data_IF_456706767845
#
_entry.id   IF_456706767845
#
_cell.length_a   1.000
_cell.length_b   1.000
_cell.length_c   1.000
_cell.angle_alpha   90.00
_cell.angle_beta   90.00
_cell.angle_gamma   90.00
#
_symmetry.space_group_name_H-M   'P 1'
#
loop_
_entity.id
_entity.type
_entity.pdbx_description
1 polymer ?
#
# COMPACT_ATOMS: atom_id res chain seq x y z
N UNK A 1 3.03 -2.24 6.19
CA UNK A 1 2.68 -2.11 7.57
C UNK A 1 1.11 -2.31 8.27
N UNK A 2 0.93 -2.75 9.28
CA UNK A 2 -0.89 -3.31 9.62
C UNK A 2 -1.54 -2.36 9.49
N UNK A 3 -2.34 -2.48 9.47
CA UNK A 3 -3.61 -1.22 9.25
C UNK A 3 -4.32 -1.80 10.83
N UNK A 4 -4.44 -3.03 10.77
CA UNK A 4 -5.05 -3.05 12.54
C UNK A 4 -4.80 -2.59 13.58
N UNK A 5 -3.60 -2.25 13.87
CA UNK A 5 -3.42 -1.53 14.97
C UNK A 5 -3.82 0.13 14.98
N UNK A 6 -4.58 0.44 13.75
CA UNK A 6 -3.75 1.86 12.95
C UNK A 6 -5.63 2.41 12.60
N UNK A 7 -6.45 1.90 13.11
CA UNK A 7 -7.82 1.99 12.78
C UNK A 7 -8.30 3.58 12.78
N UNK A 8 -7.95 4.11 14.10
CA UNK A 8 -8.37 5.39 14.61
C UNK A 8 -7.13 6.91 13.90
N UNK A 9 -6.15 6.01 13.28
CA UNK A 9 -4.76 6.86 12.96
C UNK A 9 -5.17 7.56 11.45
N UNK A 10 -4.95 8.85 11.35
CA UNK A 10 -4.88 9.63 10.12
C UNK A 10 -3.61 9.88 9.56
N UNK A 11 -3.18 9.64 8.39
CA UNK A 11 -1.75 10.24 7.87
C UNK A 11 -1.90 11.59 7.11
N UNK A 12 -0.71 12.44 7.60
CA UNK A 12 -0.57 13.49 7.03
C UNK A 12 -1.22 13.58 5.64
N UNK A 13 -2.04 14.31 4.79
CA UNK A 13 -2.27 14.94 3.49
C UNK A 13 -1.24 15.35 3.18
N UNK A 14 0.32 14.54 1.89
CA UNK A 14 1.00 14.84 1.28
C UNK A 14 0.50 16.65 0.77
N UNK A 15 1.44 17.51 0.46
CA UNK A 15 1.58 18.62 -0.36
C UNK A 15 1.74 18.24 -1.64
N UNK A 16 1.25 18.83 -2.68
CA UNK A 16 1.54 18.42 -3.90
C UNK A 16 3.15 18.94 -4.62
N UNK A 17 3.79 17.92 -5.12
CA UNK A 17 5.49 17.82 -5.44
C UNK A 17 5.96 17.35 -4.14
N UNK A 18 5.16 17.05 -2.56
CA UNK A 18 6.23 16.08 -1.74
C UNK A 18 6.50 15.04 -2.43
N UNK A 19 7.63 14.35 -1.81
CA UNK A 19 8.30 12.96 -2.57
C UNK A 19 8.66 12.22 -1.37
N UNK A 20 9.08 11.17 -1.35
CA UNK A 20 9.22 10.29 -0.17
C UNK A 20 10.29 9.25 -1.23
N UNK A 21 11.32 9.14 -0.52
CA UNK A 21 12.28 7.79 -0.50
C UNK A 21 12.68 6.78 0.24
N UNK A 22 13.09 5.62 0.25
CA UNK A 22 13.38 4.61 0.85
C UNK A 22 14.26 3.15 0.36
N UNK A 23 15.64 3.60 0.51
CA UNK A 23 16.56 2.47 0.40
C UNK A 23 16.27 1.19 1.18
N UNK A 24 16.51 0.23 1.18
CA UNK A 24 16.68 -0.76 2.17
C UNK A 24 17.52 -1.84 1.57
N UNK A 25 19.05 -1.40 1.59
CA UNK A 25 19.94 -2.66 1.53
C UNK A 25 19.80 -4.04 2.31
N UNK A 26 19.31 -4.22 3.28
CA UNK A 26 18.98 -5.13 4.50
C UNK A 26 17.51 -5.82 3.57
N UNK A 27 16.62 -5.52 2.97
CA UNK A 27 15.77 -6.11 2.37
C UNK A 27 15.51 -6.02 0.73
N UNK A 28 16.61 -5.42 0.14
CA UNK A 28 17.57 -5.32 -1.70
C UNK A 28 16.24 -4.89 -2.48
N UNK A 29 15.57 -3.69 -2.06
CA UNK A 29 15.39 -2.82 -2.77
C UNK A 29 14.83 -1.17 -2.67
N UNK A 30 15.06 -0.38 -3.39
CA UNK A 30 14.62 1.02 -3.51
C UNK A 30 13.30 1.02 -3.83
N UNK A 31 13.15 2.25 -3.13
CA UNK A 31 11.53 2.88 -3.39
C UNK A 31 11.46 4.76 -3.57
N UNK A 32 10.62 4.97 -4.36
CA UNK A 32 10.36 6.24 -4.91
C UNK A 32 8.91 6.53 -4.51
N UNK A 33 7.93 7.37 -4.23
CA UNK A 33 6.97 8.30 -4.65
C UNK A 33 6.85 9.40 -4.27
N UNK A 34 6.09 10.55 -5.04
CA UNK A 34 5.61 11.45 -5.16
C UNK A 34 3.93 11.52 -4.91
N UNK A 35 3.58 12.85 -4.23
CA UNK A 35 2.22 13.33 -4.31
C UNK A 35 1.95 14.12 -5.79
N UNK A 36 1.68 13.73 -6.88
CA UNK A 36 1.35 13.79 -7.87
C UNK A 36 -0.03 14.62 -8.31
N UNK A 37 -0.75 14.56 -7.94
CA UNK A 37 -1.56 15.63 -7.58
C UNK A 37 -2.47 15.96 -6.48
N UNK A 38 -3.33 16.80 -5.65
CA UNK A 38 -3.97 17.24 -4.68
C UNK A 38 -5.34 17.39 -4.62
N UNK A 39 -5.89 17.80 -5.82
CA UNK A 39 -7.31 17.59 -6.70
C UNK A 39 -7.88 17.13 -7.64
N UNK A 40 -8.02 15.80 -7.28
CA UNK A 40 -7.91 14.77 -5.79
C UNK A 40 -6.87 14.33 -5.71
N UNK A 41 -6.45 13.91 -4.75
CA UNK A 41 -5.30 13.30 -4.08
C UNK A 41 -4.47 12.64 -4.06
N UNK A 42 -4.01 12.01 -5.30
CA UNK A 42 -3.42 11.34 -6.03
C UNK A 42 -1.09 11.20 -5.46
N UNK A 43 -1.63 9.88 -5.20
CA UNK A 43 0.17 9.87 -4.78
C UNK A 43 1.02 8.06 -6.35
N UNK A 44 2.11 8.48 -6.40
CA UNK A 44 2.31 7.39 -7.21
C UNK A 44 3.79 7.04 -6.43
N UNK A 45 3.90 5.75 -6.80
CA UNK A 45 4.70 5.39 -6.40
C UNK A 45 5.72 4.63 -7.29
N UNK A 46 6.84 3.97 -7.11
CA UNK A 46 7.62 2.83 -7.87
C UNK A 46 8.66 2.34 -6.50
N UNK A 47 9.12 1.13 -6.83
CA UNK A 47 10.07 0.36 -6.30
C UNK A 47 10.50 -0.99 -7.30
N UNK A 48 11.94 -1.00 -7.05
CA UNK A 48 12.72 -1.61 -7.75
C UNK A 48 13.57 -2.32 -6.53
N UNK A 49 14.20 -3.91 -7.42
CA UNK A 49 14.86 -4.61 -6.59
C UNK A 49 15.21 -5.59 -7.42
N UNK A 50 16.41 -6.72 -7.51
CA UNK A 50 16.49 -7.80 -8.86
C UNK A 50 15.44 -8.42 -9.12
N UNK A 51 15.10 -8.93 -8.21
CA UNK A 51 14.00 -9.94 -8.25
C UNK A 51 12.42 -9.41 -8.68
N UNK A 52 12.04 -8.23 -8.78
CA UNK A 52 10.50 -7.28 -8.74
C UNK A 52 10.92 -6.04 -9.18
N UNK A 53 9.52 -5.11 -9.59
CA UNK A 53 9.55 -4.06 -9.81
C UNK A 53 8.04 -3.84 -9.74
N UNK A 54 8.19 -2.90 -8.83
CA UNK A 54 6.69 -2.62 -8.30
C UNK A 54 6.28 -1.11 -8.60
N UNK A 55 5.10 -1.14 -9.02
CA UNK A 55 4.75 0.64 -9.01
C UNK A 55 2.90 0.29 -8.85
N UNK A 56 2.63 1.84 -8.33
CA UNK A 56 0.73 2.10 -8.30
C UNK A 56 0.65 3.68 -8.12
N UNK A 57 -0.42 4.07 -8.98
CA UNK A 57 -0.81 5.21 -9.14
C UNK A 57 -2.03 5.31 -8.62
N UNK A 58 -2.94 5.78 -7.88
CA UNK A 58 -4.46 6.27 -7.29
C UNK A 58 -4.41 7.04 -6.19
N UNK A 59 -5.88 6.99 -6.10
CA UNK A 59 -6.30 8.45 -5.06
C UNK A 59 -7.17 7.58 -4.34
N UNK A 60 -7.69 7.88 -2.89
CA UNK A 60 -8.76 7.58 -2.38
C UNK A 60 -10.09 7.71 -2.59
N UNK A 61 -11.33 7.13 -2.65
CA UNK A 61 -12.54 8.03 -2.60
C UNK A 61 -13.12 7.73 -1.24
N UNK A 62 -13.58 9.11 -0.50
CA UNK A 62 -14.33 8.72 0.43
C UNK A 62 -16.15 8.87 0.48
N UNK A 63 -16.13 7.50 1.31
CA UNK A 63 -17.89 7.50 1.68
C UNK A 63 -18.05 7.11 2.21
N UNK A 64 -19.36 8.39 2.98
CA UNK A 64 -19.96 8.18 4.91
C UNK A 64 -21.14 7.36 4.06
N UNK A 65 -21.39 6.26 5.18
CA UNK A 65 -22.47 5.44 5.22
C UNK A 65 -23.58 5.60 6.51
N UNK A 66 -24.63 5.07 6.02
CA UNK A 66 -25.71 4.72 6.94
C UNK A 66 -26.36 5.50 8.31
N UNK A 67 -25.89 6.53 8.47
CA UNK A 67 -26.04 7.91 9.48
C UNK A 67 -24.62 7.99 10.16
N UNK A 68 -23.48 8.39 9.27
CA UNK A 68 -22.22 9.07 10.15
C UNK A 68 -21.38 8.13 11.28
N UNK A 69 -21.96 7.06 11.39
CA UNK A 69 -21.22 5.67 12.45
C UNK A 69 -19.80 5.08 11.68
N UNK A 70 -19.87 5.41 10.34
CA UNK A 70 -18.81 4.43 9.59
C UNK A 70 -18.16 5.24 8.70
N UNK A 71 -16.75 5.10 7.80
CA UNK A 71 -16.18 5.70 7.18
C UNK A 71 -16.13 4.89 5.73
N UNK A 72 -16.10 4.84 4.53
CA UNK A 72 -15.55 3.39 3.67
C UNK A 72 -14.60 4.61 2.85
N UNK A 73 -13.50 3.80 2.78
CA UNK A 73 -12.07 4.72 1.68
C UNK A 73 -12.32 3.19 0.45
N UNK A 74 -12.62 4.28 -0.81
CA UNK A 74 -12.41 3.08 -1.68
C UNK A 74 -11.41 3.33 -2.30
N UNK A 75 -10.30 2.34 -2.69
CA UNK A 75 -8.90 3.24 -3.15
C UNK A 75 -9.50 2.62 -5.08
N UNK A 76 -9.15 3.99 -5.62
CA UNK A 76 -9.18 3.64 -6.87
C UNK A 76 -7.41 3.58 -7.41
N UNK A 77 -7.26 2.86 -8.81
CA UNK A 77 -6.27 2.74 -8.78
C UNK A 77 -5.48 1.26 -8.59
N UNK A 78 -4.67 0.64 -9.67
CA UNK A 78 -4.82 -0.61 -9.96
C UNK A 78 -2.73 -0.68 -9.29
N UNK A 79 -2.89 -1.75 -8.61
CA UNK A 79 -1.25 -2.45 -8.73
C UNK A 79 -0.75 -3.60 -9.25
N UNK A 80 0.54 -2.63 -9.65
CA UNK A 80 1.55 -3.71 -10.80
C UNK A 80 2.62 -4.32 -9.66
N UNK A 81 3.15 -5.66 -10.50
CA UNK A 81 4.12 -6.15 -9.81
C UNK A 81 4.93 -6.89 -11.40
N UNK A 82 6.02 -6.48 -11.48
CA UNK A 82 7.10 -7.49 -12.65
C UNK A 82 7.82 -8.30 -11.65
N UNK A 83 7.37 -9.65 -12.01
CA UNK A 83 8.39 -10.93 -11.45
C UNK A 83 9.02 -12.00 -12.63
N UNK A 84 10.12 -12.10 -12.83
CA UNK A 84 10.70 -12.93 -13.77
C UNK A 84 10.46 -13.42 -15.04
N UNK A 85 9.78 -11.80 -15.67
CA UNK A 85 9.03 -11.89 -16.89
C UNK A 85 7.63 -11.87 -17.33
N UNK A 86 6.81 -11.95 -16.25
CA UNK A 86 5.79 -11.64 -15.97
C UNK A 86 5.27 -10.42 -15.10
N UNK A 87 4.40 -9.83 -15.50
CA UNK A 87 3.34 -8.54 -14.77
C UNK A 87 2.15 -9.11 -14.60
N UNK A 88 1.92 -8.76 -12.64
CA UNK A 88 0.70 -9.10 -12.31
C UNK A 88 -0.11 -7.88 -12.00
N UNK A 89 -1.52 -7.56 -12.33
CA UNK A 89 -1.91 -7.01 -11.54
C UNK A 89 -3.60 -6.74 -11.06
N UNK A 90 -3.56 -6.00 -10.00
CA UNK A 90 -4.84 -6.61 -9.20
C UNK A 90 -5.47 -4.83 -8.74
N UNK A 91 -6.86 -4.82 -8.18
CA UNK A 91 -7.07 -3.88 -7.61
C UNK A 91 -7.23 -4.24 -5.93
N UNK A 92 -7.51 -2.92 -5.31
CA UNK A 92 -7.30 -2.82 -4.04
C UNK A 92 -8.59 -3.15 -3.52
N UNK A 93 -8.99 -3.80 -2.19
CA UNK A 93 -10.80 -3.67 -1.87
C UNK A 93 -10.73 -2.27 -0.77
N UNK A 94 -12.21 -1.93 -0.59
CA UNK A 94 -12.49 -1.44 0.16
C UNK A 94 -12.51 -1.80 1.47
N UNK A 95 -11.96 -0.68 2.30
CA UNK A 95 -11.76 -0.14 3.74
C UNK A 95 -13.08 0.40 4.63
N UNK A 96 -13.44 -0.16 5.45
CA UNK A 96 -14.32 0.60 6.22
C UNK A 96 -13.65 0.78 7.50
N UNK A 97 -13.74 1.99 7.77
CA UNK A 97 -13.97 2.37 9.39
C UNK A 97 -14.84 2.20 10.41
N UNK A 98 -14.74 1.80 10.92
CA UNK A 98 -16.24 1.92 11.99
C UNK A 98 -16.44 2.74 13.46
N UNK A 99 -17.15 3.45 13.36
CA UNK A 99 -17.47 3.68 15.34
C UNK A 99 -16.81 5.31 15.06
N UNK A 100 -16.52 5.89 13.95
CA UNK A 100 -16.06 7.01 13.64
C UNK A 100 -15.78 8.13 14.99
N UNK A 101 -17.29 7.97 15.10
CA UNK A 101 -17.41 9.19 16.28
C UNK A 101 -18.21 8.66 17.72
N UNK A 102 -17.79 7.49 17.80
CA UNK A 102 -17.91 7.01 19.44
C UNK A 102 -17.63 5.38 19.68
N UNK A 103 -17.18 5.28 20.59
CA UNK A 103 -16.82 4.35 20.71
C UNK A 103 -15.15 3.60 20.15
N UNK A 104 -14.55 2.54 20.43
CA UNK A 104 -13.67 2.11 19.87
C UNK A 104 -13.43 1.78 18.36
N UNK A 105 -12.94 2.52 17.57
CA UNK A 105 -12.80 2.12 16.32
C UNK A 105 -12.14 0.93 15.60
N UNK A 106 -12.70 -0.05 14.42
CA UNK A 106 -12.12 -1.09 13.92
C UNK A 106 -12.01 -0.71 12.70
N UNK A 107 -11.32 -1.73 12.10
CA UNK A 107 -11.32 -1.32 10.49
C UNK A 107 -11.41 -2.59 10.00
N UNK A 108 -12.65 -2.36 8.91
CA UNK A 108 -13.48 -3.98 7.82
C UNK A 108 -12.35 -3.57 6.72
N UNK A 109 -11.92 -4.74 5.93
CA UNK A 109 -11.97 -4.62 4.80
C UNK A 109 -12.84 -5.85 3.78
N UNK A 110 -13.20 -5.38 2.85
CA UNK A 110 -14.26 -6.17 1.85
C UNK A 110 -14.21 -6.06 0.65
N UNK A 111 -14.65 -6.79 -0.55
CA UNK A 111 -14.57 -6.77 -1.59
C UNK A 111 -13.68 -8.10 -2.30
N UNK A 112 -13.84 -7.80 -3.75
CA UNK A 112 -12.94 -9.08 -4.52
C UNK A 112 -11.60 -8.31 -5.14
N UNK A 113 -10.45 -8.91 -4.54
CA UNK A 113 -9.36 -9.02 -5.55
C UNK A 113 -9.11 -9.51 -6.60
N UNK A 114 -8.70 -8.77 -7.69
CA UNK A 114 -8.45 -10.23 -8.81
C UNK A 114 -7.08 -9.77 -9.39
N UNK A 115 -6.14 -10.70 -9.15
CA UNK A 115 -5.07 -10.36 -9.59
C UNK A 115 -4.89 -11.55 -11.21
N UNK A 116 -4.31 -10.47 -12.01
CA UNK A 116 -4.51 -11.23 -13.28
C UNK A 116 -2.83 -11.01 -13.31
N UNK A 117 -2.29 -11.85 -14.53
CA UNK A 117 -0.90 -11.94 -15.39
C UNK A 117 -1.42 -10.98 -16.69
N UNK A 118 -0.97 -9.86 -17.22
CA UNK A 118 -1.11 -9.06 -18.25
C UNK A 118 -0.46 -9.77 -20.00
N UNK A 119 0.22 -10.90 -19.30
CA UNK A 119 1.21 -11.21 -20.55
C UNK A 119 0.74 -12.65 -20.70
N UNK A 120 -0.47 -13.23 -19.78
CA UNK A 120 -0.69 -14.76 -19.63
C UNK A 120 -2.07 -14.66 -19.13
N UNK A 121 -3.19 -14.98 -20.03
CA UNK A 121 -4.21 -15.07 -19.47
C UNK A 121 -4.83 -16.20 -18.87
N UNK A 122 -3.71 -17.59 -18.96
CA UNK A 122 -4.32 -18.61 -18.65
C UNK A 122 -4.88 -19.23 -17.04
N UNK A 123 -4.19 -18.54 -16.02
CA UNK A 123 -4.64 -18.04 -14.84
C UNK A 123 -5.21 -16.75 -14.40
N UNK A 124 -5.70 -16.49 -13.24
CA UNK A 124 -6.31 -16.11 -12.24
C UNK A 124 -6.40 -16.14 -11.03
N UNK A 125 -5.77 -15.28 -10.40
CA UNK A 125 -6.20 -15.39 -8.78
C UNK A 125 -7.47 -14.13 -8.18
N UNK A 126 -8.43 -15.20 -7.63
CA UNK A 126 -9.33 -13.88 -7.32
C UNK A 126 -9.56 -14.48 -5.46
N UNK A 127 -9.12 -13.38 -4.44
CA UNK A 127 -9.06 -13.42 -2.76
C UNK A 127 -10.68 -12.58 -2.90
N UNK A 128 -11.56 -13.19 -2.18
CA UNK A 128 -12.60 -12.40 -1.50
C UNK A 128 -12.90 -12.44 -0.41
N UNK A 129 -12.72 -10.81 0.29
CA UNK A 129 -12.30 -10.24 1.52
C UNK A 129 -14.41 -9.99 1.99
N UNK A 130 -14.62 -11.53 3.07
CA UNK A 130 -16.14 -11.36 2.96
C UNK A 130 -16.50 -10.66 4.45
N UNK A 131 -17.53 -10.04 4.37
CA UNK A 131 -18.63 -9.49 4.96
C UNK A 131 -18.77 -10.24 6.34
N UNK A 132 -19.73 -11.46 5.65
CA UNK A 132 -20.21 -12.37 5.97
C UNK A 132 -20.29 -13.78 4.94
N UNK A 133 -20.43 -14.96 5.63
CA UNK A 133 -20.04 -16.35 4.80
C UNK A 133 -19.78 -16.36 3.67
N UNK A 134 -18.52 -16.83 3.25
CA UNK A 134 -17.93 -17.53 1.66
C UNK A 134 -19.21 -17.40 0.59
N UNK A 135 -18.84 -16.67 -0.08
CA UNK A 135 -20.26 -17.43 -1.62
C UNK A 135 -19.17 -18.41 -2.37
N UNK A 136 -20.08 -19.36 -2.47
CA UNK A 136 -19.07 -20.41 -3.26
C UNK A 136 -18.81 -19.88 -4.27
N UNK A 137 -17.74 -20.58 -5.11
CA UNK A 137 -16.84 -19.42 -6.28
C UNK A 137 -17.52 -20.07 -7.45
N UNK A 138 -17.91 -19.14 -8.19
CA UNK A 138 -18.14 -19.73 -9.77
C UNK A 138 -16.69 -19.94 -10.48
N UNK A 139 -17.00 -20.89 -11.53
CA UNK A 139 -15.66 -21.99 -11.65
C UNK A 139 -15.13 -22.74 -11.43
N UNK A 140 -14.13 -23.29 -12.22
CA UNK A 140 -13.42 -25.00 -11.53
C UNK A 140 -11.98 -23.76 -10.75
N UNK A 141 -12.23 -24.51 -9.70
CA UNK A 141 -11.33 -23.86 -8.83
C UNK A 141 -9.94 -25.02 -9.03
N UNK A 142 -8.33 -24.09 -9.29
CA UNK A 142 -7.55 -25.32 -8.79
C UNK A 142 -6.69 -25.26 -7.69
N UNK A 143 -6.95 -24.13 -6.87
CA UNK A 143 -6.67 -24.51 -5.33
C UNK A 143 -7.50 -23.51 -4.56
N UNK A 144 -7.57 -23.66 -3.47
CA UNK A 144 -8.04 -22.60 -1.96
C UNK A 144 -7.25 -21.92 -1.67
N UNK A 145 -7.20 -20.82 -1.13
CA UNK A 145 -6.55 -19.92 -0.46
C UNK A 145 -7.35 -19.24 0.59
N UNK A 146 -7.36 -19.91 1.92
CA UNK A 146 -8.25 -18.97 3.31
C UNK A 146 -7.44 -18.46 4.36
N UNK A 147 -7.46 -17.49 4.90
CA UNK A 147 -7.25 -17.33 6.82
C UNK A 147 -8.08 -15.89 6.62
N UNK A 148 -6.99 -15.10 7.66
CA UNK A 148 -7.02 -13.71 7.96
C UNK A 148 -6.16 -13.10 7.71
N UNK A 149 -6.06 -11.66 7.41
CA UNK A 149 -5.50 -10.80 6.74
C UNK A 149 -4.65 -9.82 7.50
N UNK A 150 -5.00 -10.33 8.94
CA UNK A 150 -4.17 -9.97 10.19
C UNK A 150 -3.28 -10.83 11.33
N UNK A 151 -3.30 -12.31 10.66
CA UNK A 151 -2.75 -13.59 11.31
C UNK A 151 -2.02 -14.03 10.20
N UNK A 152 -2.43 -14.41 9.04
CA UNK A 152 -2.14 -15.21 8.03
C UNK A 152 -3.10 -15.83 6.28
N UNK A 153 -2.33 -16.33 5.89
CA UNK A 153 -2.94 -16.74 4.62
C UNK A 153 -2.24 -17.91 4.59
N UNK A 154 -3.48 -19.26 4.09
CA UNK A 154 -3.19 -20.88 4.14
C UNK A 154 -3.45 -21.30 3.02
N UNK A 155 -2.52 -22.03 2.62
CA UNK A 155 -3.60 -22.80 0.89
C UNK A 155 -4.41 -24.31 1.54
N UNK A 156 -5.42 -24.75 1.12
CA UNK A 156 -5.58 -25.83 1.20
C UNK A 156 -6.78 -26.53 2.28
N UNK A 157 -7.00 -27.06 2.29
CA UNK A 157 -8.09 -27.28 3.88
C UNK A 157 -7.35 -27.22 5.12
N UNK A 158 -8.02 -27.08 6.05
CA UNK A 158 -7.31 -27.04 7.50
C UNK A 158 -7.50 -28.47 7.95
N UNK A 159 -5.62 -28.35 8.39
CA UNK A 159 -4.82 -26.81 8.91
C UNK A 159 -4.31 -26.44 7.95
N UNK A 160 -4.10 -26.50 6.55
CA UNK A 160 -3.43 -26.38 5.74
C UNK A 160 -1.90 -25.43 5.20
N UNK A 161 -1.47 -25.45 4.53
CA UNK A 161 -0.16 -24.99 3.99
C UNK A 161 0.07 -23.24 4.15
N UNK A 162 0.91 -22.91 5.04
CA UNK A 162 0.97 -21.43 5.15
C UNK A 162 1.96 -20.50 4.40
N UNK A 163 0.80 -19.82 3.69
CA UNK A 163 1.71 -19.22 2.45
C UNK A 163 2.29 -17.61 3.21
N UNK A 164 1.44 -16.93 3.98
CA UNK A 164 2.19 -15.82 4.39
C UNK A 164 1.60 -15.53 5.77
N UNK A 165 2.71 -14.81 6.50
CA UNK A 165 2.08 -14.49 8.10
C UNK A 165 2.21 -12.82 8.62
N UNK A 166 1.28 -12.55 9.00
CA UNK A 166 1.31 -11.16 9.34
C UNK A 166 2.51 -10.33 10.01
N UNK A 167 3.19 -11.40 11.03
CA UNK A 167 4.20 -11.39 12.41
C UNK A 167 4.49 -12.41 12.70
N UNK A 168 6.02 -12.64 13.16
CA UNK A 168 6.65 -13.21 13.49
C UNK A 168 6.30 -13.42 14.78
N UNK A 169 6.83 -14.78 15.13
CA UNK A 169 5.83 -14.59 17.23
C UNK A 169 7.21 -14.56 17.67
N UNK A 170 6.83 -13.95 19.20
CA UNK A 170 8.06 -13.53 19.79
C UNK A 170 8.08 -14.66 20.68
N UNK A 171 8.92 -15.41 20.76
CA UNK A 171 9.78 -15.87 21.16
C UNK A 171 9.23 -17.41 21.30
N UNK A 172 10.65 -17.89 20.13
CA UNK A 172 11.62 -19.07 20.42
C UNK A 172 12.83 -19.21 19.47
N UNK A 173 13.57 -18.46 20.39
CA UNK A 173 14.97 -18.76 19.71
C UNK A 173 15.50 -19.91 19.93
N UNK A 174 14.86 -20.77 18.74
CA UNK A 174 15.76 -22.54 18.60
C UNK A 174 15.25 -22.87 17.08
N UNK A 175 16.51 -22.65 16.51
CA UNK A 175 16.55 -23.08 15.18
C UNK A 175 15.38 -23.66 14.90
N UNK A 176 15.21 -23.59 13.40
CA UNK A 176 14.07 -24.46 12.96
C UNK A 176 14.77 -25.67 13.24
N UNK A 177 14.39 -26.63 13.66
CA UNK A 177 14.79 -28.12 13.35
C UNK A 177 14.66 -28.71 12.13
N UNK A 178 16.19 -29.22 12.40
CA UNK A 178 16.89 -29.82 10.62
C UNK A 178 15.75 -30.52 10.95
N UNK A 179 14.36 -30.97 10.51
CA UNK A 179 13.32 -31.75 10.34
C UNK A 179 13.09 -32.45 8.96
N UNK A 180 14.07 -33.08 8.28
CA UNK A 180 13.52 -33.65 7.23
C UNK A 180 12.04 -34.29 7.64
N UNK A 181 11.27 -33.97 7.20
CA UNK A 181 10.05 -35.10 7.17
C UNK A 181 9.75 -35.61 5.28
N UNK A 182 9.83 -36.55 5.41
CA UNK A 182 9.42 -36.95 4.13
C UNK A 182 7.83 -37.08 3.47
N UNK A 183 7.15 -36.81 2.65
CA UNK A 183 6.27 -37.21 1.98
C UNK A 183 6.50 -36.62 0.29
N UNK A 184 6.84 -37.26 -0.25
CA UNK A 184 6.61 -37.41 -1.55
C UNK A 184 5.42 -38.30 -2.05
N UNK A 185 4.39 -37.15 -3.22
CA UNK A 185 3.65 -37.07 -3.80
C UNK A 185 3.60 -36.60 -5.21
N UNK A 186 4.45 -36.73 -6.02
CA UNK A 186 4.21 -36.40 -7.44
C UNK A 186 2.77 -36.17 -7.96
N UNK A 187 2.34 -35.33 -8.24
CA UNK A 187 1.16 -34.98 -9.59
C UNK A 187 2.29 -34.36 -10.65
N UNK A 188 2.10 -34.70 -11.83
CA UNK A 188 3.13 -34.15 -12.80
C UNK A 188 2.33 -32.89 -13.55
N UNK A 189 2.75 -31.62 -13.65
CA UNK A 189 2.12 -30.43 -14.95
C UNK A 189 2.26 -29.32 -13.81
N UNK A 190 2.68 -28.76 -13.11
CA UNK A 190 3.02 -27.17 -12.51
C UNK A 190 4.48 -27.25 -11.69
N UNK A 191 5.53 -26.37 -12.11
CA UNK A 191 6.26 -26.01 -11.40
C UNK A 191 5.54 -25.70 -9.54
N UNK A 192 6.50 -25.84 -8.88
CA UNK A 192 5.51 -25.37 -7.67
C UNK A 192 6.56 -24.22 -7.40
N UNK A 193 5.53 -23.09 -7.53
CA UNK A 193 5.54 -21.62 -7.06
C UNK A 193 6.13 -20.95 -5.90
N UNK A 194 6.25 -22.43 -5.07
CA UNK A 194 6.56 -21.88 -3.44
C UNK A 194 7.06 -23.17 -3.11
N UNK A 195 8.44 -23.02 -3.55
CA UNK A 195 9.16 -23.69 -2.32
C UNK A 195 9.25 -23.29 -0.82
N UNK A 196 9.47 -24.31 -0.05
CA UNK A 196 9.89 -23.08 1.48
C UNK A 196 10.27 -21.80 1.46
N UNK A 197 11.61 -22.24 0.95
CA UNK A 197 12.78 -21.29 0.62
C UNK A 197 11.93 -19.81 -0.70
N UNK A 198 10.91 -19.98 -0.94
CA UNK A 198 9.98 -18.90 -1.64
C UNK A 198 8.87 -18.44 -1.02
N UNK A 199 8.79 -18.41 0.41
CA UNK A 199 7.83 -17.85 1.43
C UNK A 199 8.76 -16.65 1.88
N UNK A 200 7.90 -15.33 1.55
CA UNK A 200 8.67 -14.20 2.31
C UNK A 200 8.65 -14.34 3.87
N UNK A 201 10.10 -13.86 4.79
CA UNK A 201 10.14 -14.07 6.11
C UNK A 201 8.85 -13.14 6.84
N UNK A 202 8.03 -13.63 7.51
CA UNK A 202 7.16 -12.61 8.55
C UNK A 202 7.60 -11.63 8.52
N UNK A 203 6.86 -10.26 8.59
CA UNK A 203 7.28 -8.66 9.30
C UNK A 203 7.67 -8.97 10.64
N UNK A 204 8.68 -8.22 10.86
CA UNK A 204 9.04 -8.45 12.49
C UNK A 204 7.58 -7.83 13.15
N UNK A 205 8.08 -8.76 14.82
CA UNK A 205 6.53 -8.39 15.70
C UNK A 205 6.49 -7.30 16.01
N UNK A 206 5.27 -6.75 16.05
CA UNK A 206 5.03 -5.61 16.66
C UNK A 206 5.66 -4.79 17.66
N UNK A 207 6.07 -3.86 18.36
CA UNK A 207 7.16 -3.26 19.28
C UNK A 207 5.68 -3.55 20.38
N UNK A 208 6.83 -3.28 21.43
CA UNK A 208 5.86 -3.79 22.85
C UNK A 208 5.43 -2.77 23.54
N UNK A 209 5.89 -1.61 22.58
CA UNK A 209 5.09 0.33 22.97
C UNK A 209 4.28 0.56 21.53
N UNK A 210 4.23 -0.64 20.89
CA UNK A 210 3.19 0.05 19.83
C UNK A 210 2.08 0.94 19.66
N UNK A 211 1.38 0.83 21.05
CA UNK A 211 0.46 1.24 21.29
C UNK A 211 0.25 2.64 21.91
N UNK A 212 2.08 3.49 22.15
CA UNK A 212 2.05 4.68 23.03
C UNK A 212 2.09 5.27 21.55
N UNK A 213 3.35 4.71 20.13
CA UNK A 213 3.52 4.82 19.07
C UNK A 213 2.38 4.59 17.95
N UNK A 214 1.28 5.11 17.75
CA UNK A 214 0.75 5.10 17.19
C UNK A 214 -0.20 3.63 16.08
N UNK A 215 0.14 2.73 17.06
CA UNK A 215 0.27 1.26 16.45
C UNK A 215 0.87 1.15 15.63
N UNK A 216 2.29 1.70 15.18
CA UNK A 216 3.51 1.42 14.40
C UNK A 216 4.55 -0.07 14.66
N UNK A 217 4.33 -0.52 13.58
CA UNK A 217 4.98 -2.03 13.43
C UNK A 217 6.50 -1.54 13.44
N UNK A 218 7.30 -2.11 13.28
CA UNK A 218 8.80 -1.84 13.56
C UNK A 218 9.34 -0.93 11.92
N UNK A 219 8.66 -1.92 10.87
CA UNK A 219 8.97 -1.21 9.87
C UNK A 219 8.45 0.15 9.75
N UNK A 220 7.26 0.45 10.24
CA UNK A 220 6.88 2.03 10.28
C UNK A 220 7.16 3.30 11.11
N UNK A 221 7.95 2.76 12.02
CA UNK A 221 9.00 3.42 12.84
C UNK A 221 9.94 3.66 12.10
N UNK A 222 10.92 2.75 11.85
CA UNK A 222 12.14 3.09 10.61
C UNK A 222 11.63 4.12 9.15
N UNK A 223 10.63 4.33 8.92
CA UNK A 223 10.57 4.99 7.82
C UNK A 223 10.58 6.77 7.77
N UNK A 224 9.84 7.14 8.98
CA UNK A 224 10.37 8.78 9.06
C UNK A 224 11.99 8.76 9.96
N UNK A 225 12.87 7.96 9.71
CA UNK A 225 13.98 8.52 10.78
C UNK A 225 14.62 8.83 9.51
N UNK A 226 15.93 10.40 10.18
CA UNK A 226 16.55 11.22 9.47
C UNK A 226 17.93 10.82 10.00
N UNK A 227 18.76 10.16 9.94
CA UNK A 227 20.10 10.64 10.01
C UNK A 227 21.06 11.53 9.09
N UNK A 228 21.95 12.51 10.11
CA UNK A 228 22.79 13.88 9.29
C UNK A 228 23.17 13.91 8.45
N UNK A 229 23.55 12.09 7.68
CA UNK A 229 24.41 11.75 6.46
C UNK A 229 23.38 11.66 5.65
N UNK A 230 21.92 10.89 5.72
CA UNK A 230 20.76 10.80 5.12
C UNK A 230 20.30 11.85 4.48
N UNK A 231 20.68 13.21 5.41
CA UNK A 231 19.89 14.62 5.32
C UNK A 231 20.46 15.29 4.41
N UNK A 232 21.71 14.82 3.85
CA UNK A 232 22.51 16.22 2.84
C UNK A 232 22.65 15.14 1.73
N UNK A 233 21.75 13.80 1.51
CA UNK A 233 21.23 13.51 0.18
C UNK A 233 19.99 13.40 -0.41
N UNK A 234 19.04 13.64 0.99
CA UNK A 234 17.74 13.80 0.69
C UNK A 234 17.75 15.39 -0.73
N UNK A 235 16.20 15.33 -1.13
CA UNK A 235 16.16 16.05 -2.26
C UNK A 235 15.42 16.94 -1.51
N UNK A 236 14.83 18.25 -1.21
CA UNK A 236 14.20 19.00 -0.32
C UNK A 236 12.53 18.68 -0.25
N UNK A 237 12.40 18.01 -1.35
CA UNK A 237 11.24 17.84 -1.14
C UNK A 237 10.96 16.73 -0.05
N UNK A 238 11.68 15.93 0.41
CA UNK A 238 11.80 13.99 1.27
C UNK A 238 10.59 14.44 2.52
N UNK A 239 10.14 13.53 2.50
CA UNK A 239 8.79 13.76 3.94
C UNK A 239 9.31 13.87 5.03
N UNK A 240 10.73 13.42 4.84
CA UNK A 240 11.64 13.12 6.82
C UNK A 240 11.78 14.90 7.02
N UNK A 241 11.80 15.98 5.72
CA UNK A 241 12.08 17.18 6.19
C UNK A 241 11.25 18.23 6.19
N UNK A 242 9.86 17.48 5.96
CA UNK A 242 8.60 18.42 6.63
C UNK A 242 8.58 18.64 7.93
N UNK A 243 8.52 19.69 8.44
CA UNK A 243 8.73 20.63 9.84
C UNK A 243 7.54 20.04 10.51
N UNK A 244 6.07 20.18 10.43
CA UNK A 244 4.88 19.81 11.10
C UNK A 244 4.99 18.28 12.03
N UNK A 245 5.29 17.24 10.41
CA UNK A 245 5.22 15.88 11.42
C UNK A 245 6.68 15.51 11.61
N UNK A 246 7.39 16.76 11.64
CA UNK A 246 9.19 16.50 12.64
C UNK A 246 8.49 16.65 13.84
N UNK A 247 7.69 17.93 14.19
CA UNK A 247 7.05 18.37 15.46
C UNK A 247 7.09 17.45 15.89
N UNK A 248 5.57 17.37 15.31
CA UNK A 248 4.67 16.13 15.65
C UNK A 248 5.43 15.09 16.68
N UNK A 249 6.13 14.02 15.82
CA UNK A 249 7.20 12.84 16.10
C UNK A 249 7.95 13.29 17.35
N UNK A 250 8.36 14.12 17.79
CA UNK A 250 9.09 14.86 18.64
C UNK A 250 8.30 15.22 20.16
N UNK A 251 7.14 15.22 19.79
CA UNK A 251 5.81 15.56 20.98
C UNK A 251 5.83 17.55 21.03
N UNK A 252 6.05 17.99 20.47
CA UNK A 252 5.94 19.40 19.89
C UNK A 252 4.38 19.61 19.38
N UNK A 253 3.55 19.30 19.57
CA UNK A 253 2.52 19.68 19.30
C UNK A 253 1.98 21.05 18.96
N UNK A 254 2.25 22.11 19.40
CA UNK A 254 1.98 23.33 19.43
C UNK A 254 3.31 24.12 17.90
N UNK A 255 3.85 23.67 17.65
CA UNK A 255 5.11 23.80 16.90
C UNK A 255 4.72 23.05 15.54
N UNK A 256 4.24 22.18 15.72
CA UNK A 256 3.32 20.94 14.83
C UNK A 256 2.08 21.87 13.80
N UNK A 257 1.63 22.06 15.08
CA UNK A 257 0.05 23.00 14.48
C UNK A 257 0.49 24.21 13.52
N UNK A 258 1.15 25.18 14.23
CA UNK A 258 2.01 26.35 13.63
C UNK A 258 2.20 25.78 12.08
N UNK A 259 3.15 24.78 11.97
CA UNK A 259 4.33 24.56 10.43
C UNK A 259 2.83 24.27 9.75
N UNK A 260 1.99 23.59 9.90
CA UNK A 260 0.88 22.84 9.41
C UNK A 260 0.04 23.63 8.66
N UNK A 261 -0.26 24.77 9.20
CA UNK A 261 -1.16 25.79 8.83
C UNK A 261 -0.41 26.71 7.93
N UNK A 262 1.11 27.11 7.83
CA UNK A 262 1.96 27.70 7.01
C UNK A 262 1.96 26.69 5.94
N UNK A 263 2.24 25.41 5.90
CA UNK A 263 2.69 24.72 4.40
C UNK A 263 1.51 24.77 3.78
N UNK A 264 -0.18 24.66 4.38
CA UNK A 264 -1.20 24.41 3.97
C UNK A 264 -1.37 25.86 2.91
N UNK A 265 -1.14 27.14 3.89
CA UNK A 265 -1.34 28.19 3.01
C UNK A 265 -0.36 28.10 2.16
N UNK A 266 0.60 28.29 2.02
CA UNK A 266 1.67 28.13 0.87
C UNK A 266 1.38 26.75 -0.37
N UNK A 267 0.78 26.11 0.21
CA UNK A 267 -0.10 25.04 -0.64
C UNK A 267 -1.10 25.93 -1.44
N UNK A 268 -2.03 26.52 -0.41
CA UNK A 268 -2.98 27.17 -1.28
C UNK A 268 -2.48 28.41 -2.59
N UNK A 269 -1.67 28.81 -1.65
CA UNK A 269 -1.49 30.42 -2.41
C UNK A 269 -0.60 29.88 -3.68
N UNK A 270 0.50 28.67 -3.51
CA UNK A 270 1.08 28.42 -4.89
C UNK A 270 -0.53 28.06 -6.01
N UNK A 271 -1.29 27.38 -5.41
CA UNK A 271 -2.29 26.53 -6.14
C UNK A 271 -2.65 28.18 -7.24
N UNK A 272 -3.44 29.07 -6.32
CA UNK A 272 -4.02 30.55 -6.48
C UNK A 272 -2.74 30.86 -7.89
N UNK A 273 -2.10 31.15 -7.63
CA UNK A 273 -0.66 31.75 -8.66
C UNK A 273 -0.67 30.91 -10.09
N UNK A 274 -0.67 29.41 -9.98
CA UNK A 274 -0.80 28.52 -11.08
C UNK A 274 -2.14 28.49 -11.55
N UNK A 275 -3.29 28.46 -10.97
CA UNK A 275 -4.70 28.68 -11.59
C UNK A 275 -4.49 29.89 -12.56
N UNK A 276 -4.53 31.00 -11.84
CA UNK A 276 -4.22 32.44 -12.23
C UNK A 276 -3.54 32.24 -13.72
N UNK A 277 -2.16 32.14 -13.49
CA UNK A 277 -1.38 31.92 -14.75
C UNK A 277 -1.41 30.01 -15.91
N UNK A 278 -2.94 30.16 -15.67
CA UNK A 278 -3.08 28.80 -16.29
C UNK A 278 -2.21 27.27 -16.72
N UNK A 279 -0.88 27.51 -15.58
CA UNK A 279 0.31 26.59 -14.86
C UNK A 279 -0.38 25.36 -14.63
N UNK A 280 -0.45 24.04 -15.71
CA UNK A 280 -0.31 23.09 -14.50
C UNK A 280 1.02 22.47 -14.09
N UNK A 281 0.72 21.64 -12.37
CA UNK A 281 1.70 21.31 -12.02
C UNK A 281 1.93 20.01 -12.68
N UNK A 282 3.82 19.76 -13.56
CA UNK A 282 3.92 18.71 -13.46
C UNK A 282 4.72 17.88 -12.39
N UNK A 283 4.55 16.51 -12.60
CA UNK A 283 5.18 15.69 -11.39
C UNK A 283 6.60 15.75 -11.77
N UNK A 284 7.45 15.79 -11.27
CA UNK A 284 9.06 15.69 -11.18
C UNK A 284 9.50 14.00 -11.60
N UNK A 285 9.16 13.58 -10.98
CA UNK A 285 9.45 11.57 -10.91
C UNK A 285 8.90 10.60 -11.65
N UNK A 286 7.29 11.05 -12.01
CA UNK A 286 6.32 10.51 -12.55
C UNK A 286 5.66 11.39 -13.80
N UNK A 287 5.24 9.92 -14.98
CA UNK A 287 4.18 10.73 -15.42
C UNK A 287 2.84 10.30 -16.18
N UNK A 288 2.00 10.77 -16.25
CA UNK A 288 0.85 10.14 -16.77
C UNK A 288 1.22 9.00 -17.97
N UNK A 289 0.96 7.81 -17.74
CA UNK A 289 0.64 6.47 -19.12
C UNK A 289 -0.26 7.04 -20.10
N UNK A 290 -0.37 7.44 -21.43
CA UNK A 290 -0.67 7.45 -22.62
C UNK A 290 -1.64 6.09 -22.42
N UNK A 291 -2.16 5.72 -22.56
CA UNK A 291 -3.13 4.69 -22.79
C UNK A 291 -3.17 4.28 -24.06
N UNK A 292 -3.08 3.07 -24.81
CA UNK A 292 -3.18 2.69 -26.04
C UNK A 292 -4.71 2.83 -26.17
N UNK A 293 -5.06 3.48 -27.82
CA UNK A 293 -6.58 3.57 -28.07
C UNK A 293 -7.35 3.21 -28.51
N UNK A 294 -8.26 3.24 -27.10
CA UNK A 294 -9.87 3.06 -27.82
C UNK A 294 -10.32 4.23 -28.44
N UNK A 295 -11.06 3.92 -29.83
CA UNK A 295 -11.41 5.53 -30.68
C UNK A 295 -12.41 6.07 -29.87
N UNK A 296 -12.16 7.24 -30.87
CA UNK A 296 -13.83 7.97 -31.41
C UNK A 296 -14.51 9.07 -29.86
N UNK A 297 -14.27 10.32 -30.42
CA UNK A 297 -15.04 11.29 -29.66
C UNK A 297 -14.56 12.37 -28.70
N UNK A 298 -14.41 13.43 -29.79
CA UNK A 298 -14.34 14.75 -29.27
C UNK A 298 -13.46 15.02 -27.80
N UNK A 299 -13.03 16.14 -28.23
CA UNK A 299 -12.03 17.04 -27.04
C UNK A 299 -13.03 18.01 -26.34
N UNK A 300 -13.49 17.46 -24.66
CA UNK A 300 -14.22 18.15 -23.58
C UNK A 300 -13.26 18.80 -22.84
N UNK A 301 -12.77 19.64 -22.28
CA UNK A 301 -11.81 20.24 -20.59
C UNK A 301 -12.86 19.41 -19.91
N UNK A 302 -12.14 19.15 -18.85
CA UNK A 302 -12.17 18.94 -17.42
C UNK A 302 -12.04 16.72 -16.69
N UNK A 303 -11.26 16.97 -15.91
CA UNK A 303 -10.59 15.83 -15.69
C UNK A 303 -10.33 14.52 -15.89
N UNK A 304 -9.04 13.79 -15.53
CA UNK A 304 -9.11 12.69 -15.85
C UNK A 304 -10.31 11.57 -15.51
N UNK A 305 -11.01 10.95 -15.93
CA UNK A 305 -11.55 9.56 -15.42
C UNK A 305 -10.36 8.32 -15.28
N UNK A 306 -10.20 7.72 -14.61
CA UNK A 306 -9.21 6.76 -14.25
C UNK A 306 -8.07 6.77 -14.95
N UNK A 307 -6.85 7.14 -14.81
CA UNK A 307 -5.96 6.71 -15.56
C UNK A 307 -4.51 6.69 -14.97
N UNK A 308 -4.05 5.43 -14.98
CA UNK A 308 -3.08 4.74 -14.28
C UNK A 308 -1.34 5.57 -14.67
N UNK A 309 -0.67 5.75 -13.38
CA UNK A 309 0.66 6.86 -13.36
C UNK A 309 1.44 5.68 -13.40
N UNK A 310 2.58 5.90 -14.77
CA UNK A 310 2.99 4.78 -14.73
C UNK A 310 4.99 5.89 -14.42
N UNK A 311 5.92 5.03 -14.11
CA UNK A 311 6.94 5.52 -14.12
C UNK A 311 7.61 5.33 -15.61
N UNK A 312 8.85 6.21 -14.98
CA UNK A 312 9.85 6.77 -16.33
C UNK A 312 10.16 5.62 -17.37
#
# INVERSE_FOLDING_TARGET
ASTFYRAGSKPFNPVLGETYECVRPDRGFRFISEQVCHHPPISACHAESDNFIFWQGGYMRWKNKFWGKSLEIVPMGTVNVRLSGDHFEWNKVTTCIHNVLSGPRWIEHYGEVLIRNTRDASFHCKLTFCKVRPCDPRGTVVERLAGKWHEGLYRGAPPGHCVWRASKERGQGGALPGGTLPWGGLTRGVPCLWDADCVPPPPDPMPHDHERNYGFTQFALELNELTPELRRLLPSTDTRLRPDQRYLEEGNVPAAETQKRQIEQLQRDRRRVMEENNITHQARFFRWARGDGGTGGTQGRGKPPGRGVGGP
#
